data_IF_696050870732
#
_entry.id   IF_696050870732
#
_cell.length_a   1.000
_cell.length_b   1.000
_cell.length_c   1.000
_cell.angle_alpha   90.00
_cell.angle_beta   90.00
_cell.angle_gamma   90.00
#
_symmetry.space_group_name_H-M   'P 1'
#
loop_
_entity.id
_entity.type
_entity.pdbx_description
1 polymer ?
#
# COMPACT_ATOMS: atom_id res chain seq x y z
N UNK A 1 1.47 -26.77 -12.79
CA UNK A 1 2.43 -27.29 -12.33
C UNK A 1 3.24 -26.10 -11.67
N UNK A 2 3.40 -26.35 -9.99
CA UNK A 2 3.96 -25.19 -9.61
C UNK A 2 5.15 -25.21 -9.24
N UNK A 3 5.92 -23.86 -9.76
CA UNK A 3 7.30 -23.87 -8.99
C UNK A 3 7.45 -22.39 -8.05
N UNK A 4 7.39 -23.86 -6.62
CA UNK A 4 7.52 -22.59 -5.49
C UNK A 4 9.19 -22.45 -5.12
N UNK A 5 9.78 -21.04 -5.83
CA UNK A 5 10.57 -20.40 -5.38
C UNK A 5 10.96 -20.09 -3.86
N UNK A 6 11.15 -20.75 -3.18
CA UNK A 6 11.60 -20.93 -2.00
C UNK A 6 13.02 -20.43 -1.79
N UNK A 7 13.24 -19.63 -0.61
CA UNK A 7 14.87 -19.80 -0.33
C UNK A 7 16.19 -18.74 -0.96
N UNK A 8 15.89 -17.40 -0.70
CA UNK A 8 17.72 -16.53 -0.24
C UNK A 8 17.16 -15.82 0.79
N UNK A 9 16.98 -16.09 1.75
CA UNK A 9 17.87 -15.15 2.69
C UNK A 9 19.11 -15.53 3.02
N UNK A 10 19.59 -14.10 2.39
CA UNK A 10 20.87 -13.64 2.65
C UNK A 10 21.81 -13.42 3.90
N UNK A 11 21.51 -14.39 5.08
CA UNK A 11 21.70 -13.95 6.30
C UNK A 11 22.11 -15.38 6.66
N UNK A 12 22.39 -16.47 6.11
CA UNK A 12 23.22 -17.36 6.50
C UNK A 12 24.84 -17.01 6.73
N UNK A 13 25.26 -16.26 7.59
CA UNK A 13 27.04 -15.87 7.78
C UNK A 13 27.17 -17.28 8.16
N UNK A 14 28.02 -18.04 7.71
CA UNK A 14 28.49 -19.49 8.26
C UNK A 14 29.41 -19.49 9.05
N UNK A 15 28.27 -19.84 10.55
CA UNK A 15 29.25 -20.59 11.38
C UNK A 15 30.22 -21.38 11.40
N UNK A 16 30.25 -21.59 10.31
CA UNK A 16 31.49 -22.96 10.44
C UNK A 16 32.46 -22.84 9.92
N UNK A 17 33.42 -21.14 10.46
CA UNK A 17 34.60 -20.97 10.81
C UNK A 17 35.10 -21.04 11.54
N UNK A 18 34.63 -20.85 12.97
CA UNK A 18 34.90 -21.40 14.32
C UNK A 18 35.51 -22.49 14.36
N UNK A 19 36.98 -22.73 13.71
CA UNK A 19 37.66 -23.92 14.11
C UNK A 19 37.92 -24.37 15.70
N UNK A 20 37.75 -25.49 15.97
CA UNK A 20 37.55 -26.19 17.28
C UNK A 20 38.36 -25.25 18.39
N UNK A 21 37.74 -24.42 18.64
CA UNK A 21 38.53 -24.08 20.17
C UNK A 21 38.76 -24.93 20.82
N UNK A 22 39.97 -24.95 20.77
CA UNK A 22 40.87 -26.15 21.49
C UNK A 22 40.58 -26.00 23.54
N UNK A 23 39.49 -26.04 24.35
CA UNK A 23 38.91 -25.78 25.29
C UNK A 23 39.60 -26.36 25.90
N UNK A 24 39.75 -27.98 25.86
CA UNK A 24 40.27 -29.17 26.75
C UNK A 24 41.92 -29.01 27.34
N UNK A 25 42.72 -28.44 26.33
CA UNK A 25 43.98 -27.84 26.88
C UNK A 25 43.97 -27.02 28.26
N UNK A 26 43.59 -26.28 28.56
CA UNK A 26 43.55 -25.36 29.46
C UNK A 26 42.99 -25.77 30.99
N UNK A 27 42.46 -26.63 31.13
CA UNK A 27 41.92 -27.47 32.10
C UNK A 27 42.82 -28.02 33.09
N UNK A 28 43.49 -28.78 31.99
CA UNK A 28 44.51 -29.93 32.34
C UNK A 28 45.78 -28.83 32.91
N UNK A 29 45.93 -27.89 32.35
CA UNK A 29 47.42 -27.33 32.58
C UNK A 29 46.92 -26.23 34.15
N UNK A 30 45.74 -26.48 33.90
CA UNK A 30 45.30 -25.37 35.40
C UNK A 30 45.51 -25.92 36.62
N UNK A 31 45.04 -27.71 36.07
CA UNK A 31 44.57 -28.77 37.07
C UNK A 31 46.13 -29.48 37.18
N UNK A 32 47.11 -29.05 36.32
CA UNK A 32 48.61 -29.54 37.05
C UNK A 32 48.73 -28.40 37.81
N UNK A 33 48.81 -27.25 37.60
CA UNK A 33 49.43 -26.16 38.33
C UNK A 33 49.00 -26.18 39.60
N UNK A 34 47.79 -26.29 39.76
CA UNK A 34 46.86 -26.37 41.32
C UNK A 34 47.07 -27.53 42.17
N UNK A 35 47.34 -28.96 41.53
CA UNK A 35 47.99 -29.88 42.21
C UNK A 35 49.49 -29.90 42.39
N UNK A 36 50.54 -29.08 41.45
CA UNK A 36 52.02 -28.46 42.01
C UNK A 36 51.62 -27.61 43.04
N UNK A 37 51.08 -26.59 43.05
CA UNK A 37 51.02 -25.35 44.39
C UNK A 37 50.63 -26.35 45.78
N UNK A 38 49.68 -27.72 45.80
CA UNK A 38 49.15 -28.49 46.74
C UNK A 38 50.34 -28.86 47.42
N UNK A 39 51.03 -29.59 46.35
CA UNK A 39 52.00 -30.82 46.77
C UNK A 39 53.05 -29.21 47.59
N UNK A 40 53.86 -28.28 46.49
CA UNK A 40 54.66 -27.43 47.42
C UNK A 40 54.59 -27.08 48.81
N UNK A 41 53.24 -26.57 48.96
CA UNK A 41 52.78 -26.34 50.27
C UNK A 41 52.13 -27.07 51.37
N UNK A 42 51.88 -28.35 50.77
CA UNK A 42 51.93 -29.56 51.75
C UNK A 42 53.11 -29.88 52.10
N UNK A 43 54.36 -29.98 51.20
CA UNK A 43 55.60 -30.31 52.05
C UNK A 43 56.93 -29.46 52.33
N UNK A 44 55.91 -27.71 52.43
CA UNK A 44 56.62 -26.93 52.70
C UNK A 44 56.15 -26.49 54.45
N UNK A 45 54.66 -26.97 54.20
CA UNK A 45 53.90 -26.89 55.68
C UNK A 45 54.39 -27.89 56.43
N UNK A 46 54.54 -29.10 55.95
CA UNK A 46 54.74 -30.00 57.05
C UNK A 46 56.45 -29.69 57.42
N UNK A 47 57.53 -29.47 56.71
CA UNK A 47 59.14 -29.34 56.91
C UNK A 47 58.88 -28.17 57.82
N UNK A 48 58.07 -27.04 57.67
CA UNK A 48 58.40 -26.08 58.75
C UNK A 48 57.50 -26.23 60.08
N UNK A 49 56.36 -27.11 60.03
CA UNK A 49 55.61 -27.56 61.51
C UNK A 49 56.89 -28.43 61.90
N UNK A 50 57.60 -29.62 61.07
CA UNK A 50 58.60 -30.50 61.63
C UNK A 50 60.16 -29.92 62.77
N UNK A 51 60.25 -28.60 61.74
CA UNK A 51 61.58 -27.66 62.60
C UNK A 51 60.49 -27.01 63.73
N UNK A 52 59.77 -26.09 63.49
CA UNK A 52 58.52 -25.74 64.60
C UNK A 52 58.79 -26.67 65.85
N UNK A 53 58.47 -27.86 66.00
CA UNK A 53 58.18 -28.90 66.84
C UNK A 53 59.72 -29.18 67.12
N UNK A 54 60.47 -29.52 66.42
CA UNK A 54 61.37 -30.03 66.91
C UNK A 54 62.42 -29.19 68.04
N UNK A 55 62.37 -27.52 67.68
CA UNK A 55 62.63 -26.29 68.30
C UNK A 55 62.13 -25.83 69.70
N UNK A 56 60.48 -26.91 69.71
CA UNK A 56 60.05 -26.37 70.70
C UNK A 56 59.94 -27.54 71.91
N UNK A 57 60.14 -28.79 71.41
CA UNK A 57 60.50 -30.25 72.55
C UNK A 57 61.60 -30.28 72.87
N UNK A 58 62.62 -29.76 72.69
CA UNK A 58 64.35 -29.97 72.96
C UNK A 58 64.37 -31.86 72.85
N UNK A 59 66.13 -31.61 72.36
CA UNK A 59 66.71 -33.21 72.00
C UNK A 59 66.70 -34.50 72.88
N UNK A 60 65.67 -34.90 73.42
CA UNK A 60 65.32 -36.35 73.68
C UNK A 60 64.07 -37.22 72.74
N UNK A 61 64.99 -37.84 71.70
CA UNK A 61 64.16 -38.38 70.88
C UNK A 61 63.69 -39.45 71.51
N UNK A 62 61.92 -39.73 71.41
CA UNK A 62 61.07 -40.51 71.40
C UNK A 62 60.06 -40.79 70.48
N UNK A 63 59.51 -42.21 69.79
CA UNK A 63 58.69 -42.16 68.89
C UNK A 63 57.45 -41.58 69.13
N UNK A 64 56.70 -41.18 70.47
CA UNK A 64 55.49 -40.33 70.81
C UNK A 64 55.43 -38.89 69.90
N UNK A 65 56.61 -38.58 70.18
CA UNK A 65 56.89 -37.12 69.62
C UNK A 65 56.39 -36.76 68.15
N UNK A 66 57.21 -37.66 67.27
CA UNK A 66 56.65 -37.65 65.76
C UNK A 66 55.27 -37.84 65.46
N UNK A 67 54.61 -38.76 66.29
CA UNK A 67 52.82 -38.68 66.11
C UNK A 67 51.94 -37.06 66.45
N UNK A 68 52.78 -36.42 67.54
CA UNK A 68 51.88 -35.38 67.63
C UNK A 68 52.22 -33.83 66.82
N UNK A 69 53.61 -33.99 66.82
CA UNK A 69 54.14 -33.26 65.51
C UNK A 69 53.17 -33.28 64.47
N UNK A 70 53.25 -34.68 64.15
CA UNK A 70 51.76 -34.41 62.46
C UNK A 70 50.47 -34.30 62.68
N UNK A 71 50.21 -34.07 63.99
CA UNK A 71 48.86 -33.49 64.11
C UNK A 71 48.65 -32.30 64.17
N UNK A 72 49.77 -31.48 64.77
CA UNK A 72 49.67 -30.07 64.74
C UNK A 72 50.40 -29.53 63.41
N UNK A 73 50.73 -30.06 62.63
CA UNK A 73 51.04 -29.83 61.35
C UNK A 73 49.90 -29.89 60.36
N UNK A 74 49.28 -31.22 60.52
CA UNK A 74 47.74 -31.24 59.94
C UNK A 74 46.90 -30.37 60.11
N UNK A 75 46.38 -29.89 61.37
CA UNK A 75 45.60 -28.99 61.48
C UNK A 75 46.14 -27.77 61.42
N UNK A 76 47.11 -27.26 61.30
CA UNK A 76 47.27 -25.44 60.69
C UNK A 76 47.42 -25.98 59.16
N UNK A 77 48.20 -26.87 58.72
CA UNK A 77 47.63 -26.79 57.59
C UNK A 77 46.27 -26.65 56.79
N UNK A 78 45.32 -27.58 57.59
CA UNK A 78 43.98 -27.66 56.95
C UNK A 78 43.31 -26.61 57.13
N UNK A 79 43.51 -25.32 58.51
CA UNK A 79 42.79 -24.14 58.48
C UNK A 79 43.61 -23.14 57.51
N UNK A 80 45.23 -23.21 56.74
CA UNK A 80 45.12 -22.48 55.95
C UNK A 80 44.52 -23.00 54.29
N UNK A 81 44.20 -24.18 54.60
CA UNK A 81 43.84 -24.69 53.02
C UNK A 81 42.05 -24.13 53.23
N UNK A 82 41.33 -24.35 54.51
CA UNK A 82 40.28 -24.00 54.55
C UNK A 82 39.82 -21.70 54.05
N UNK A 83 40.77 -21.54 54.90
CA UNK A 83 40.68 -19.77 54.41
C UNK A 83 41.00 -20.09 53.00
N UNK A 84 41.90 -20.29 52.79
CA UNK A 84 42.21 -20.30 51.14
C UNK A 84 41.27 -20.47 50.18
N UNK A 85 40.48 -21.69 50.48
CA UNK A 85 39.40 -21.92 49.92
C UNK A 85 37.94 -21.17 49.65
N UNK A 86 37.96 -20.66 51.50
CA UNK A 86 36.95 -19.40 51.47
C UNK A 86 37.24 -18.29 50.40
N UNK A 87 38.98 -18.01 50.31
CA UNK A 87 38.80 -16.87 50.01
C UNK A 87 38.62 -17.03 48.33
N UNK A 88 38.78 -18.16 47.56
CA UNK A 88 38.89 -18.71 46.38
C UNK A 88 37.51 -18.48 45.89
N UNK A 89 36.58 -18.91 47.45
CA UNK A 89 35.12 -19.21 46.60
C UNK A 89 34.46 -17.39 46.66
N UNK A 90 34.86 -16.74 47.47
CA UNK A 90 34.27 -15.21 47.45
C UNK A 90 35.36 -14.28 46.22
N UNK A 91 36.22 -14.67 45.99
CA UNK A 91 36.80 -14.13 44.63
C UNK A 91 36.02 -14.37 43.29
N UNK A 92 35.67 -16.03 43.29
CA UNK A 92 35.45 -16.55 41.89
C UNK A 92 33.55 -16.02 42.42
N UNK A 93 33.27 -16.15 43.33
CA UNK A 93 31.45 -15.21 43.62
C UNK A 93 31.34 -13.96 43.28
N UNK A 94 32.54 -13.11 43.34
CA UNK A 94 33.00 -11.49 43.03
C UNK A 94 32.48 -11.92 41.06
N UNK A 95 33.76 -12.34 40.89
CA UNK A 95 33.82 -12.51 39.27
C UNK A 95 32.40 -12.89 38.93
N UNK A 96 31.91 -14.34 39.34
CA UNK A 96 30.33 -14.56 38.75
C UNK A 96 29.22 -13.29 38.85
N UNK A 97 28.92 -12.57 40.48
CA UNK A 97 28.22 -11.53 40.11
C UNK A 97 28.87 -10.20 39.23
N UNK A 98 29.81 -9.88 38.91
CA UNK A 98 30.63 -9.07 37.92
C UNK A 98 30.49 -9.12 36.18
N UNK A 99 30.57 -10.66 36.43
CA UNK A 99 29.82 -11.37 34.82
C UNK A 99 28.07 -11.46 34.40
N UNK A 100 28.03 -11.26 35.71
CA UNK A 100 25.98 -11.45 35.77
C UNK A 100 26.01 -10.17 35.51
N UNK A 101 26.47 -8.87 36.24
CA UNK A 101 25.85 -7.84 35.61
C UNK A 101 26.22 -6.86 34.43
N UNK A 102 27.45 -7.43 33.87
CA UNK A 102 27.41 -7.09 32.62
C UNK A 102 26.69 -8.15 31.31
N UNK A 103 26.44 -9.17 31.69
CA UNK A 103 25.26 -9.67 30.62
C UNK A 103 24.12 -9.17 31.01
N UNK A 104 23.15 -8.60 32.17
CA UNK A 104 22.40 -8.22 32.12
C UNK A 104 22.24 -6.68 31.88
N UNK A 105 23.84 -5.82 31.46
CA UNK A 105 23.85 -4.72 30.35
C UNK A 105 23.11 -4.96 28.99
N UNK A 106 24.73 -6.20 28.97
CA UNK A 106 24.84 -6.30 27.80
C UNK A 106 23.52 -6.73 26.70
N UNK A 107 22.16 -7.62 27.85
CA UNK A 107 20.58 -7.69 27.27
C UNK A 107 20.17 -6.49 27.11
N UNK A 108 20.33 -6.14 27.80
CA UNK A 108 19.15 -4.83 28.62
C UNK A 108 19.75 -3.33 27.08
N UNK A 109 20.91 -3.81 26.88
CA UNK A 109 21.42 -3.29 25.02
C UNK A 109 20.85 -3.69 24.21
N UNK A 110 20.88 -5.18 23.59
CA UNK A 110 20.26 -5.91 22.84
C UNK A 110 18.67 -5.55 22.78
N UNK A 111 18.12 -5.53 23.74
CA UNK A 111 16.77 -5.09 23.89
C UNK A 111 16.25 -3.97 23.25
N UNK A 112 17.24 -3.08 23.82
CA UNK A 112 16.86 -1.46 22.98
C UNK A 112 17.40 -1.71 21.64
N UNK A 113 18.33 -2.25 21.20
CA UNK A 113 18.77 -2.18 19.71
C UNK A 113 17.19 -2.94 19.23
N UNK A 114 16.99 -4.03 19.24
CA UNK A 114 16.17 -4.88 18.99
C UNK A 114 14.82 -3.75 18.69
N UNK A 115 14.81 -2.82 19.98
CA UNK A 115 13.39 -2.24 20.08
C UNK A 115 13.61 -1.00 18.90
N UNK A 116 15.07 -0.37 18.82
CA UNK A 116 14.82 0.36 17.74
C UNK A 116 14.73 0.03 16.55
N UNK A 117 15.04 -1.28 15.64
CA UNK A 117 15.03 -1.78 14.85
C UNK A 117 13.92 -2.09 14.40
N UNK A 118 12.99 -2.27 15.42
CA UNK A 118 11.57 -2.71 14.76
C UNK A 118 11.15 -1.58 14.78
N UNK A 119 10.85 -0.45 15.80
CA UNK A 119 10.49 1.07 15.42
C UNK A 119 10.82 1.24 13.99
N UNK A 120 12.10 1.39 13.78
CA UNK A 120 12.46 1.63 12.12
C UNK A 120 12.31 0.57 11.21
N UNK A 121 12.25 -0.78 11.51
CA UNK A 121 11.60 -1.69 10.81
C UNK A 121 9.94 -0.73 10.25
N UNK A 122 8.99 -0.75 11.48
CA UNK A 122 7.40 -0.55 11.22
C UNK A 122 7.40 0.96 10.51
N UNK A 123 8.65 2.37 10.48
CA UNK A 123 8.40 3.14 10.26
C UNK A 123 8.60 2.87 8.44
N UNK A 124 9.64 2.52 8.02
CA UNK A 124 9.84 1.76 6.81
C UNK A 124 8.44 1.22 5.74
N UNK A 125 8.03 0.79 6.64
CA UNK A 125 6.38 -0.44 6.45
C UNK A 125 5.44 0.40 6.11
N UNK A 126 5.51 1.65 7.59
CA UNK A 126 4.29 2.92 7.34
C UNK A 126 4.85 3.54 5.99
N UNK A 127 5.77 4.38 5.51
CA UNK A 127 6.19 4.62 4.62
C UNK A 127 5.73 4.08 3.42
N UNK A 128 6.27 2.67 2.99
CA UNK A 128 6.14 2.02 1.61
C UNK A 128 4.10 1.74 1.25
N UNK A 129 3.62 1.43 2.38
CA UNK A 129 1.92 1.94 2.63
C UNK A 129 1.91 2.93 2.29
N UNK A 130 2.10 4.05 2.71
CA UNK A 130 1.48 5.33 2.27
C UNK A 130 2.15 5.77 0.82
N UNK A 131 2.90 5.31 0.55
CA UNK A 131 3.27 5.45 -1.29
C UNK A 131 2.51 4.41 -2.08
N UNK A 132 2.63 3.55 -1.67
CA UNK A 132 1.48 2.47 -2.38
C UNK A 132 0.00 3.17 -1.87
N UNK A 133 -0.12 3.55 -1.61
CA UNK A 133 -2.34 3.90 -1.10
C UNK A 133 -2.16 5.41 -2.47
N UNK A 134 -1.23 6.33 -2.48
CA UNK A 134 -0.86 7.43 -3.04
C UNK A 134 -0.50 6.80 -4.29
N UNK A 135 0.23 6.00 -5.13
CA UNK A 135 0.12 5.43 -6.01
C UNK A 135 -1.55 4.63 -6.61
N UNK A 136 -1.58 3.87 -5.45
CA UNK A 136 -3.61 3.59 -6.14
C UNK A 136 -4.06 4.34 -6.13
N UNK A 137 -4.63 5.52 -5.34
CA UNK A 137 -5.29 6.67 -5.23
C UNK A 137 -5.12 7.11 -7.23
N UNK A 138 -3.91 7.24 -6.72
CA UNK A 138 -3.18 7.78 -9.18
C UNK A 138 -3.94 7.08 -9.99
N UNK A 139 -3.79 5.89 -9.66
CA UNK A 139 -4.29 4.65 -10.53
C UNK A 139 -5.90 4.64 -10.50
N UNK A 140 -6.88 4.72 -9.51
CA UNK A 140 -7.81 5.32 -9.35
C UNK A 140 -8.59 6.16 -10.33
N UNK A 141 -7.94 7.61 -9.73
CA UNK A 141 -8.63 8.46 -10.66
C UNK A 141 -8.11 8.77 -11.76
N UNK A 142 -7.08 7.84 -12.48
CA UNK A 142 -6.64 8.35 -13.80
C UNK A 142 -7.92 7.15 -14.52
N UNK A 143 -8.02 6.09 -13.82
CA UNK A 143 -9.14 5.22 -14.35
C UNK A 143 -10.38 5.67 -14.48
N UNK A 144 -10.62 6.15 -13.77
CA UNK A 144 -12.33 6.96 -13.41
C UNK A 144 -12.47 8.55 -14.74
N UNK A 145 -11.29 9.23 -14.96
CA UNK A 145 -11.36 10.09 -16.23
C UNK A 145 -11.30 8.88 -17.60
N UNK A 146 -10.62 8.34 -17.51
CA UNK A 146 -10.43 7.25 -18.55
C UNK A 146 -12.00 6.99 -18.88
N UNK A 147 -12.79 6.36 -17.68
CA UNK A 147 -14.07 5.91 -18.12
C UNK A 147 -14.72 7.02 -18.32
N UNK A 148 -15.14 8.83 -18.01
CA UNK A 148 -15.59 9.66 -18.11
C UNK A 148 -15.25 10.48 -19.38
N UNK A 149 -14.49 9.98 -20.08
CA UNK A 149 -13.99 10.18 -21.18
C UNK A 149 -14.61 9.66 -22.59
N UNK A 150 -14.72 8.00 -21.91
CA UNK A 150 -15.07 6.99 -22.98
C UNK A 150 -16.68 7.39 -23.11
N UNK A 151 -17.85 7.61 -21.46
CA UNK A 151 -18.24 7.53 -21.73
C UNK A 151 -19.41 8.89 -22.56
N UNK A 152 -18.77 10.33 -22.37
CA UNK A 152 -18.76 11.42 -22.89
C UNK A 152 -18.39 11.49 -24.55
N UNK A 153 -17.55 10.41 -24.94
CA UNK A 153 -17.16 9.60 -26.40
C UNK A 153 -18.68 9.07 -26.85
N UNK A 154 -19.54 8.68 -25.68
CA UNK A 154 -20.63 7.60 -26.15
C UNK A 154 -21.43 8.47 -26.14
N UNK A 155 -21.89 9.25 -25.43
CA UNK A 155 -22.96 10.47 -25.87
C UNK A 155 -22.92 11.07 -26.82
N UNK A 156 -21.45 11.87 -27.35
CA UNK A 156 -21.64 12.27 -28.86
C UNK A 156 -21.85 11.16 -29.68
N UNK A 157 -21.32 9.92 -29.58
CA UNK A 157 -22.14 8.98 -30.74
C UNK A 157 -23.27 9.30 -31.10
N UNK A 158 -24.20 9.18 -29.51
CA UNK A 158 -25.95 9.30 -29.91
C UNK A 158 -26.17 10.78 -30.50
N UNK A 159 -25.45 11.35 -30.15
CA UNK A 159 -25.96 12.76 -30.36
C UNK A 159 -25.40 13.00 -32.09
N UNK A 160 -24.68 12.11 -32.68
CA UNK A 160 -24.60 11.65 -34.07
C UNK A 160 -25.57 11.27 -34.49
N UNK A 161 -25.75 10.08 -33.74
CA UNK A 161 -26.79 8.84 -34.37
C UNK A 161 -28.41 9.96 -34.73
N UNK A 162 -28.57 10.98 -33.89
CA UNK A 162 -29.93 11.96 -33.44
C UNK A 162 -29.96 12.65 -35.04
N UNK A 163 -28.58 13.07 -35.71
CA UNK A 163 -28.55 14.18 -36.51
C UNK A 163 -29.68 13.62 -37.61
N UNK A 164 -29.19 12.58 -38.81
CA UNK A 164 -29.93 12.06 -38.99
C UNK A 164 -31.93 11.88 -39.31
N UNK A 165 -32.22 11.39 -38.17
CA UNK A 165 -33.68 11.54 -38.00
C UNK A 165 -34.25 12.95 -37.91
N UNK A 166 -33.27 13.97 -37.25
CA UNK A 166 -33.69 15.56 -37.19
C UNK A 166 -33.61 15.96 -38.38
N UNK A 167 -33.12 15.98 -39.35
CA UNK A 167 -33.26 16.23 -40.62
C UNK A 167 -34.07 15.59 -41.90
N UNK A 168 -34.48 14.43 -41.52
CA UNK A 168 -35.34 13.67 -42.12
C UNK A 168 -36.68 13.91 -41.63
N UNK A 169 -37.09 14.55 -40.07
CA UNK A 169 -38.12 14.72 -39.53
C UNK A 169 -38.00 16.51 -40.43
N UNK A 170 -37.04 17.42 -40.49
CA UNK A 170 -37.18 18.93 -40.82
C UNK A 170 -37.46 18.39 -42.24
N UNK A 171 -37.09 17.70 -43.69
CA UNK A 171 -37.57 17.33 -44.33
C UNK A 171 -39.03 16.75 -44.68
N UNK A 172 -39.41 15.73 -43.86
CA UNK A 172 -40.56 15.45 -44.13
C UNK A 172 -41.53 16.80 -43.71
N UNK A 173 -41.40 17.44 -42.90
CA UNK A 173 -42.32 18.61 -42.62
C UNK A 173 -42.31 19.71 -43.83
N UNK A 174 -41.21 19.89 -44.19
CA UNK A 174 -41.12 20.59 -45.35
C UNK A 174 -41.89 20.22 -47.13
N UNK A 175 -41.57 18.97 -47.10
CA UNK A 175 -42.64 18.32 -48.14
C UNK A 175 -44.15 18.06 -48.01
N UNK A 176 -44.36 18.14 -46.03
CA UNK A 176 -45.54 17.98 -46.17
C UNK A 176 -46.60 19.10 -46.42
N UNK A 177 -45.70 21.01 -46.05
CA UNK A 177 -45.97 21.91 -46.30
C UNK A 177 -46.02 22.36 -47.70
N UNK A 178 -45.33 22.05 -48.63
CA UNK A 178 -45.14 21.81 -50.51
C UNK A 178 -46.29 21.48 -51.16
N UNK A 179 -46.70 20.23 -50.50
CA UNK A 179 -47.93 19.37 -50.32
C UNK A 179 -49.03 20.35 -50.13
N UNK A 180 -49.24 20.72 -48.76
CA UNK A 180 -50.70 21.24 -48.15
C UNK A 180 -50.93 22.61 -49.03
N UNK A 181 -49.69 23.37 -49.49
CA UNK A 181 -49.74 25.06 -50.52
C UNK A 181 -50.69 24.20 -51.67
N UNK A 182 -50.01 23.49 -52.92
CA UNK A 182 -50.33 22.66 -53.74
C UNK A 182 -51.47 22.09 -54.24
N UNK A 183 -52.01 21.42 -53.27
CA UNK A 183 -52.83 20.47 -53.72
C UNK A 183 -54.29 21.33 -52.71
N UNK A 184 -55.45 21.55 -53.00
CA UNK A 184 -56.76 21.73 -52.17
C UNK A 184 -56.48 20.93 -50.88
N UNK A 185 -57.49 22.07 -49.93
CA UNK A 185 -57.00 21.49 -48.39
C UNK A 185 -57.94 19.89 -48.43
N UNK A 186 -57.95 19.41 -49.34
CA UNK A 186 -59.21 17.80 -49.23
C UNK A 186 -58.28 16.93 -48.45
N UNK A 187 -58.79 16.62 -47.42
CA UNK A 187 -58.19 15.67 -46.39
C UNK A 187 -58.27 14.61 -46.60
N UNK A 188 -58.57 14.16 -47.91
CA UNK A 188 -57.91 12.47 -48.45
C UNK A 188 -56.61 12.15 -48.98
N UNK A 189 -56.54 13.36 -49.64
CA UNK A 189 -55.16 13.85 -50.19
C UNK A 189 -54.25 13.87 -49.29
N UNK A 190 -54.56 14.78 -47.85
CA UNK A 190 -53.55 15.21 -46.84
C UNK A 190 -52.77 14.08 -46.07
N UNK A 191 -54.10 13.17 -45.50
CA UNK A 191 -53.94 12.56 -44.59
C UNK A 191 -52.66 11.15 -44.88
N UNK A 192 -51.97 10.72 -46.02
CA UNK A 192 -50.86 9.64 -46.22
C UNK A 192 -49.86 10.63 -45.60
N UNK A 193 -49.49 12.33 -45.65
CA UNK A 193 -48.53 12.92 -45.63
C UNK A 193 -48.23 13.51 -44.28
N UNK A 194 -49.49 13.22 -43.19
CA UNK A 194 -50.13 13.16 -42.11
C UNK A 194 -49.23 12.22 -41.10
N UNK A 195 -49.39 11.11 -41.80
CA UNK A 195 -49.19 9.63 -41.26
C UNK A 195 -47.61 9.55 -41.27
N UNK A 196 -46.98 10.23 -42.60
CA UNK A 196 -45.25 10.39 -42.75
C UNK A 196 -44.78 11.79 -41.68
N UNK A 197 -45.52 12.54 -41.14
CA UNK A 197 -44.72 13.40 -40.34
C UNK A 197 -44.67 13.36 -39.20
N UNK A 198 -46.27 11.82 -38.80
CA UNK A 198 -46.43 11.42 -37.34
C UNK A 198 -45.16 10.63 -37.35
N UNK A 199 -44.79 9.86 -38.05
CA UNK A 199 -43.90 8.45 -38.25
C UNK A 199 -42.46 9.16 -38.19
N UNK A 200 -42.21 9.96 -38.45
CA UNK A 200 -40.82 10.99 -38.84
C UNK A 200 -40.51 11.46 -37.49
N UNK A 201 -41.54 12.07 -37.02
CA UNK A 201 -41.45 12.69 -35.27
C UNK A 201 -41.12 11.32 -34.38
N UNK A 202 -42.29 10.11 -34.41
CA UNK A 202 -42.02 9.33 -33.38
C UNK A 202 -40.63 8.93 -33.55
N UNK A 203 -39.82 8.51 -34.68
CA UNK A 203 -38.49 7.85 -35.12
C UNK A 203 -37.91 8.74 -34.36
N UNK A 204 -37.87 10.49 -34.76
CA UNK A 204 -36.75 11.47 -34.10
C UNK A 204 -37.30 11.71 -32.45
N UNK A 205 -38.15 11.28 -32.04
CA UNK A 205 -38.40 11.27 -30.29
C UNK A 205 -37.56 10.44 -30.03
N UNK A 206 -37.81 9.02 -30.19
CA UNK A 206 -37.30 7.86 -30.03
C UNK A 206 -35.06 8.21 -29.64
N UNK A 207 -34.99 8.74 -30.41
CA UNK A 207 -33.34 9.20 -30.56
C UNK A 207 -32.91 10.05 -29.87
N UNK A 208 -33.84 11.39 -29.49
CA UNK A 208 -33.94 12.02 -28.36
C UNK A 208 -34.01 11.70 -27.38
N UNK A 209 -34.65 10.57 -26.74
CA UNK A 209 -34.93 9.70 -25.51
C UNK A 209 -33.20 9.54 -24.94
N UNK A 210 -32.65 8.69 -26.08
CA UNK A 210 -31.49 8.27 -26.32
C UNK A 210 -30.21 9.16 -26.14
N UNK A 211 -30.45 10.29 -26.73
CA UNK A 211 -29.36 11.59 -26.16
C UNK A 211 -29.88 11.84 -24.97
N UNK A 212 -31.08 11.99 -24.07
CA UNK A 212 -31.29 12.76 -22.82
C UNK A 212 -31.08 11.10 -21.42
N UNK A 213 -31.23 10.15 -22.27
CA UNK A 213 -30.89 8.78 -21.07
C UNK A 213 -29.08 9.34 -21.01
N UNK A 214 -28.43 9.28 -22.32
CA UNK A 214 -27.18 9.49 -22.11
C UNK A 214 -26.41 10.36 -21.29
N UNK A 215 -27.15 11.72 -21.79
CA UNK A 215 -26.74 13.06 -20.69
C UNK A 215 -26.78 12.62 -19.22
N UNK A 216 -28.03 11.95 -18.85
CA UNK A 216 -28.14 11.57 -17.48
C UNK A 216 -27.16 10.26 -17.01
N UNK A 217 -26.61 9.94 -17.73
CA UNK A 217 -25.59 8.25 -17.47
C UNK A 217 -24.52 9.74 -17.22
N UNK A 218 -23.77 10.23 -18.28
CA UNK A 218 -22.98 11.01 -18.13
C UNK A 218 -22.55 12.26 -17.29
N UNK A 219 -24.01 12.95 -16.28
CA UNK A 219 -23.73 13.81 -15.16
C UNK A 219 -23.80 13.07 -14.32
N UNK A 220 -24.33 11.96 -13.57
CA UNK A 220 -24.05 10.44 -12.84
C UNK A 220 -22.74 10.27 -12.58
N UNK A 221 -21.30 10.48 -13.72
CA UNK A 221 -20.41 9.99 -13.55
C UNK A 221 -19.54 10.70 -13.59
N UNK A 222 -19.61 12.22 -14.15
CA UNK A 222 -18.52 13.16 -14.08
C UNK A 222 -19.12 13.87 -12.54
N UNK A 223 -17.71 14.38 -12.49
CA UNK A 223 -17.75 15.22 -10.91
C UNK A 223 -16.94 16.30 -11.26
N UNK A 224 -16.11 17.00 -12.17
CA UNK A 224 -16.11 18.18 -12.60
C UNK A 224 -16.83 18.92 -13.16
N UNK A 225 -17.42 20.09 -12.26
CA UNK A 225 -18.06 21.11 -12.31
C UNK A 225 -18.60 22.15 -14.07
N UNK A 226 -17.04 22.12 -14.05
CA UNK A 226 -16.88 22.41 -15.48
C UNK A 226 -18.21 21.77 -16.91
N UNK A 227 -17.13 20.56 -16.92
CA UNK A 227 -18.33 19.27 -18.05
C UNK A 227 -19.48 19.13 -17.60
N UNK A 228 -19.97 19.18 -15.97
CA UNK A 228 -21.31 19.51 -15.50
C UNK A 228 -21.98 20.60 -16.18
N UNK A 229 -21.57 21.81 -16.22
CA UNK A 229 -22.39 23.04 -16.77
C UNK A 229 -22.47 22.96 -18.10
N UNK A 230 -21.27 21.99 -18.78
CA UNK A 230 -21.77 21.81 -20.20
C UNK A 230 -22.93 20.73 -20.76
N UNK A 231 -23.23 19.29 -19.49
CA UNK A 231 -24.19 19.01 -19.59
C UNK A 231 -25.06 19.45 -19.33
N UNK A 232 -25.41 20.08 -18.47
CA UNK A 232 -26.62 20.98 -18.47
C UNK A 232 -27.38 21.84 -19.04
N UNK A 233 -26.32 22.54 -19.89
CA UNK A 233 -26.42 23.52 -21.30
C UNK A 233 -26.87 22.45 -21.95
N UNK A 234 -26.64 21.31 -22.06
CA UNK A 234 -26.79 20.52 -23.23
C UNK A 234 -28.47 19.94 -23.12
N UNK A 235 -28.63 19.26 -21.86
CA UNK A 235 -29.78 18.55 -21.52
C UNK A 235 -30.62 20.07 -21.66
N UNK A 236 -30.40 21.00 -21.15
CA UNK A 236 -31.42 22.25 -21.64
C UNK A 236 -31.85 22.58 -22.95
N UNK A 237 -31.17 22.18 -23.73
CA UNK A 237 -31.38 22.20 -25.36
C UNK A 237 -32.00 21.49 -25.57
N UNK A 238 -31.86 20.29 -25.26
CA UNK A 238 -32.29 18.74 -25.57
C UNK A 238 -33.52 18.90 -25.51
N UNK A 239 -33.72 19.28 -24.04
CA UNK A 239 -35.54 19.26 -23.64
C UNK A 239 -36.39 20.44 -25.04
N UNK A 240 -35.60 21.59 -24.29
CA UNK A 240 -36.08 22.70 -25.45
C UNK A 240 -36.27 22.35 -26.82
N UNK A 241 -35.52 21.94 -27.50
CA UNK A 241 -35.67 21.48 -28.94
C UNK A 241 -36.89 20.55 -28.70
N UNK A 242 -36.97 19.37 -28.20
CA UNK A 242 -38.28 17.94 -27.83
C UNK A 242 -39.76 19.18 -27.63
N UNK A 243 -39.79 19.94 -26.74
CA UNK A 243 -40.54 20.93 -27.11
C UNK A 243 -41.13 21.69 -28.06
N UNK A 244 -40.07 22.44 -28.90
CA UNK A 244 -40.45 22.93 -29.91
C UNK A 244 -40.42 21.94 -31.04
N UNK A 245 -40.02 20.94 -31.10
CA UNK A 245 -40.60 20.02 -32.48
C UNK A 245 -41.95 19.49 -32.32
N UNK A 246 -42.13 19.39 -31.21
CA UNK A 246 -43.56 18.99 -30.90
C UNK A 246 -44.66 19.79 -31.36
N UNK A 247 -44.15 21.05 -30.74
CA UNK A 247 -44.72 22.56 -31.23
C UNK A 247 -45.24 22.91 -33.22
N UNK A 248 -43.80 22.30 -33.66
CA UNK A 248 -43.90 21.87 -35.25
C UNK A 248 -44.93 20.65 -36.07
N UNK A 249 -44.27 19.65 -34.97
CA UNK A 249 -45.31 18.32 -35.68
C UNK A 249 -46.79 18.95 -35.25
N UNK A 250 -47.73 19.53 -34.43
CA UNK A 250 -48.27 19.46 -34.41
C UNK A 250 -49.40 20.77 -35.21
N UNK A 251 -48.30 21.74 -35.54
CA UNK A 251 -48.79 22.67 -36.30
C UNK A 251 -48.77 22.45 -37.72
N UNK A 252 -47.64 21.76 -37.99
CA UNK A 252 -47.38 20.80 -39.65
C UNK A 252 -48.66 20.17 -39.65
N UNK A 253 -48.79 19.09 -38.58
CA UNK A 253 -50.64 18.43 -39.12
C UNK A 253 -51.96 19.27 -39.22
N UNK A 254 -51.90 20.34 -38.32
CA UNK A 254 -53.30 20.87 -38.17
C UNK A 254 -53.24 22.12 -39.04
N UNK A 255 -52.34 23.03 -39.93
CA UNK A 255 -52.20 24.25 -40.48
C UNK A 255 -51.81 23.91 -41.78
N UNK A 256 -50.69 22.53 -42.04
CA UNK A 256 -50.34 22.88 -43.16
C UNK A 256 -48.63 23.32 -42.60
N UNK A 257 -48.36 24.09 -41.59
CA UNK A 257 -47.25 24.93 -41.30
C UNK A 257 -46.46 24.54 -41.37
N UNK A 258 -44.79 24.54 -42.22
CA UNK A 258 -43.42 24.79 -41.66
C UNK A 258 -43.03 25.52 -40.98
N UNK A 259 -43.44 26.50 -40.36
CA UNK A 259 -42.88 27.66 -39.70
C UNK A 259 -42.11 26.90 -38.61
N UNK A 260 -40.58 27.17 -38.55
CA UNK A 260 -39.65 26.76 -38.05
C UNK A 260 -38.92 25.83 -38.45
N UNK A 261 -39.12 25.14 -39.37
CA UNK A 261 -38.68 23.49 -39.74
C UNK A 261 -36.25 24.36 -40.08
N UNK A 262 -36.34 25.75 -40.51
CA UNK A 262 -34.75 25.53 -40.26
C UNK A 262 -34.21 26.05 -38.68
N UNK A 263 -34.93 25.81 -37.66
CA UNK A 263 -34.24 25.65 -36.26
C UNK A 263 -33.85 24.21 -36.22
N UNK A 264 -33.95 23.13 -36.98
CA UNK A 264 -33.71 21.58 -36.95
C UNK A 264 -32.31 22.34 -37.07
N UNK A 265 -31.64 22.44 -38.29
CA UNK A 265 -30.08 22.80 -38.26
C UNK A 265 -29.58 23.50 -37.05
N UNK A 266 -30.19 24.69 -37.18
CA UNK A 266 -29.73 25.08 -36.39
C UNK A 266 -29.28 25.10 -34.65
N UNK A 267 -30.59 23.94 -34.25
CA UNK A 267 -30.00 23.48 -33.34
C UNK A 267 -29.44 21.99 -32.86
N UNK A 268 -28.82 21.61 -34.17
CA UNK A 268 -27.87 20.62 -34.32
C UNK A 268 -26.05 21.58 -34.60
N UNK A 269 -26.58 22.51 -35.19
CA UNK A 269 -25.60 23.03 -34.73
C UNK A 269 -24.45 23.93 -33.89
N UNK A 270 -25.55 23.98 -32.54
CA UNK A 270 -25.61 24.31 -31.48
C UNK A 270 -25.10 23.10 -30.56
N UNK A 271 -25.59 21.95 -30.62
CA UNK A 271 -25.41 20.81 -29.87
C UNK A 271 -23.36 20.71 -30.33
N UNK A 272 -22.93 20.55 -31.36
CA UNK A 272 -21.85 20.41 -32.05
C UNK A 272 -20.80 21.46 -31.50
N UNK A 273 -21.33 22.67 -31.81
CA UNK A 273 -20.33 23.78 -31.04
C UNK A 273 -20.33 23.84 -29.38
N UNK A 274 -20.95 22.65 -28.68
CA UNK A 274 -20.81 22.25 -27.23
C UNK A 274 -19.30 21.05 -26.94
N UNK A 275 -19.64 20.60 -28.66
CA UNK A 275 -18.32 19.08 -28.77
C UNK A 275 -16.74 19.73 -28.05
N UNK A 276 -16.57 20.66 -28.82
CA UNK A 276 -15.13 21.23 -28.99
C UNK A 276 -14.71 21.63 -27.15
N UNK A 277 -15.24 22.49 -27.02
CA UNK A 277 -14.61 22.87 -25.30
C UNK A 277 -14.93 21.83 -24.37
N UNK A 278 -16.28 20.63 -24.21
CA UNK A 278 -16.17 19.65 -23.56
C UNK A 278 -14.75 18.49 -23.67
N UNK A 279 -14.30 18.06 -25.36
CA UNK A 279 -13.23 17.41 -25.73
C UNK A 279 -11.91 18.28 -24.91
N UNK A 280 -11.92 19.63 -25.56
CA UNK A 280 -10.85 20.20 -24.74
C UNK A 280 -10.74 20.02 -23.22
N UNK A 281 -11.41 19.84 -22.45
CA UNK A 281 -11.50 19.83 -20.83
C UNK A 281 -11.67 18.76 -20.66
N UNK A 282 -12.02 17.62 -21.12
CA UNK A 282 -11.60 16.15 -20.87
C UNK A 282 -10.03 16.04 -21.12
N UNK A 283 -9.41 16.44 -22.30
CA UNK A 283 -7.98 16.10 -22.71
C UNK A 283 -7.53 16.68 -21.51
N UNK A 284 -7.30 18.11 -21.33
CA UNK A 284 -7.10 19.35 -19.93
C UNK A 284 -7.32 17.97 -18.73
N UNK A 285 -8.14 17.71 -17.98
CA UNK A 285 -7.72 16.65 -17.08
C UNK A 285 -7.00 15.30 -17.19
N UNK A 286 -6.99 14.54 -18.69
CA UNK A 286 -6.28 14.00 -18.81
C UNK A 286 -4.79 13.64 -18.52
N UNK A 287 -4.17 15.41 -19.16
CA UNK A 287 -2.93 15.97 -19.32
C UNK A 287 -2.26 16.17 -17.95
N UNK A 288 -2.63 17.13 -17.50
CA UNK A 288 -2.36 18.05 -16.24
C UNK A 288 -2.23 17.18 -15.12
N UNK A 289 -2.82 15.40 -15.18
CA UNK A 289 -2.65 14.76 -14.45
C UNK A 289 -1.41 13.54 -14.44
N UNK A 290 -1.46 13.69 -16.45
CA UNK A 290 0.02 12.64 -17.20
C UNK A 290 1.34 13.52 -16.61
N UNK A 291 1.10 14.76 -16.44
CA UNK A 291 2.32 15.53 -16.07
C UNK A 291 2.87 16.13 -14.22
N UNK A 292 1.66 15.47 -13.46
CA UNK A 292 1.92 14.87 -11.98
C UNK A 292 2.25 13.55 -12.40
N UNK A 293 2.30 12.76 -12.78
CA UNK A 293 3.05 11.46 -12.89
C UNK A 293 4.39 11.43 -13.25
N UNK A 294 5.29 12.73 -13.78
CA UNK A 294 6.57 12.50 -13.86
C UNK A 294 7.49 13.28 -13.28
N UNK A 295 6.79 13.80 -12.51
CA UNK A 295 7.54 15.19 -11.15
C UNK A 295 7.91 14.43 -10.35
#
# INVERSE_FOLDING_TARGET
>A
MCYENVDKDPDLRKSSDLGPVNGSRSWWVLAAAGFAIGIVLAVGGGLFGFKLFGWITGSSYNDDQTASAGAWASAVGATALALASVWLAVQANGQARDAERRAAEEAALTAQRHQEEMEAAAERHARELAQADERLNRQIKAERYREQAQVIRDLWATVNAAILPTLTLAQVIDEHRALHHNISSDRLVIAPSVSKVSKAYTNWKLHFFEVQAAIEVVEMLVEDETIRSYLSSLSHRVQRHMEDAEGYKESAISHGGGAGVSMFPATISEFIALRKPMMSEIRRLLTAEGAQQMS
#
